data_IF_506249263700
#
_entry.id   IF_506249263700
#
_cell.length_a   1.000
_cell.length_b   1.000
_cell.length_c   1.000
_cell.angle_alpha   90.00
_cell.angle_beta   90.00
_cell.angle_gamma   90.00
#
_symmetry.space_group_name_H-M   'P 1'
#
loop_
_entity.id
_entity.type
_entity.pdbx_description
1 polymer ?
#
# COMPACT_ATOMS: atom_id res chain seq x y z
N UNK A 1 -11.37 2.41 -8.87
CA UNK A 1 -9.89 2.27 -8.00
C UNK A 1 -8.85 2.58 -8.43
N UNK A 2 -8.31 3.50 -7.03
CA UNK A 2 -6.94 3.98 -6.99
C UNK A 2 -6.11 2.46 -6.88
N UNK A 3 -4.73 2.71 -7.34
CA UNK A 3 -3.69 1.80 -7.34
C UNK A 3 -3.34 0.83 -5.54
N UNK A 4 -3.18 2.05 -4.69
CA UNK A 4 -3.71 1.49 -3.35
C UNK A 4 -4.34 0.76 -2.75
N UNK A 5 -5.49 1.10 -3.16
CA UNK A 5 -7.08 0.47 -2.87
C UNK A 5 -6.81 -1.03 -3.71
N UNK A 6 -6.34 -1.55 -4.69
CA UNK A 6 -6.38 -1.99 -5.45
C UNK A 6 -5.02 -3.07 -4.67
N UNK A 7 -3.89 -2.54 -4.54
CA UNK A 7 -2.91 -3.66 -3.81
C UNK A 7 -3.83 -3.93 -2.18
N UNK A 8 -4.41 -3.22 -1.66
CA UNK A 8 -4.66 -3.59 -0.36
C UNK A 8 -6.08 -4.48 -0.26
N UNK A 9 -6.90 -4.71 -1.42
CA UNK A 9 -8.35 -5.66 -1.17
C UNK A 9 -7.81 -6.51 -2.27
N UNK A 10 -7.65 -7.00 -3.16
CA UNK A 10 -6.51 -7.31 -4.43
C UNK A 10 -6.07 -7.92 -4.39
N UNK A 11 -4.68 -7.30 -4.01
CA UNK A 11 -3.11 -7.27 -4.16
C UNK A 11 -2.89 -7.09 -6.05
N UNK A 12 -1.06 -6.83 -6.01
CA UNK A 12 -0.80 -7.07 -7.17
C UNK A 12 0.77 -7.87 -7.02
N UNK A 13 0.68 -8.36 -8.47
CA UNK A 13 2.16 -9.46 -7.77
C UNK A 13 2.55 -9.73 -6.79
N UNK A 14 3.54 -9.49 -6.05
CA UNK A 14 4.53 -9.77 -4.98
C UNK A 14 3.79 -9.20 -3.68
N UNK A 15 2.49 -8.14 -3.63
CA UNK A 15 2.03 -7.54 -2.70
C UNK A 15 0.99 -7.84 -2.30
N UNK A 16 -0.04 -7.52 -1.06
CA UNK A 16 -1.35 -7.73 -0.68
C UNK A 16 -1.98 -7.55 0.36
N UNK A 17 -3.24 -8.00 0.75
CA UNK A 17 -4.09 -7.85 1.62
C UNK A 17 -3.13 -8.55 2.71
N UNK A 18 -3.01 -8.08 3.94
CA UNK A 18 -2.50 -8.41 5.12
C UNK A 18 -3.19 -9.96 5.60
N UNK A 19 -4.13 -10.64 5.40
CA UNK A 19 -5.01 -11.57 5.67
C UNK A 19 -4.74 -12.74 4.85
N UNK A 20 -4.43 -12.33 3.35
CA UNK A 20 -4.50 -13.15 2.30
C UNK A 20 -2.85 -13.89 1.95
N UNK A 21 -2.64 -15.23 2.12
CA UNK A 21 -1.49 -16.00 2.23
C UNK A 21 -0.60 -15.01 0.66
N UNK A 22 1.01 -14.79 1.19
CA UNK A 22 1.50 -14.33 0.26
C UNK A 22 2.18 -15.35 -0.91
N UNK A 23 1.73 -16.57 -0.75
CA UNK A 23 1.70 -17.96 -1.56
C UNK A 23 1.07 -17.93 -3.05
N UNK A 24 0.18 -16.60 -3.28
CA UNK A 24 -0.51 -16.50 -4.73
C UNK A 24 0.13 -15.58 -5.61
N UNK A 25 1.18 -15.83 -6.45
CA UNK A 25 1.81 -15.36 -7.72
C UNK A 25 0.86 -14.68 -8.21
N UNK A 26 0.34 -12.97 -8.34
CA UNK A 26 -0.71 -12.79 -8.47
C UNK A 26 -0.20 -12.18 -10.06
N UNK A 27 -1.09 -12.26 -11.39
CA UNK A 27 -0.93 -11.23 -12.38
C UNK A 27 -0.65 -10.03 -12.14
N UNK A 28 0.40 -8.88 -12.84
CA UNK A 28 0.45 -7.79 -13.16
C UNK A 28 -0.85 -7.22 -13.71
N UNK A 29 -1.57 -6.34 -12.87
CA UNK A 29 -2.39 -5.42 -13.38
C UNK A 29 -2.48 -4.67 -14.67
N UNK A 30 -3.46 -3.92 -15.56
CA UNK A 30 -3.23 -3.25 -16.14
C UNK A 30 -2.38 -2.06 -15.94
N UNK A 31 -2.58 -1.33 -14.46
CA UNK A 31 -1.45 0.00 -14.03
C UNK A 31 -0.25 -0.94 -13.14
N UNK A 32 0.16 -1.89 -13.95
CA UNK A 32 1.99 -2.24 -13.25
C UNK A 32 2.84 -1.34 -12.92
N UNK A 33 2.78 -0.23 -13.58
CA UNK A 33 4.47 0.88 -13.36
C UNK A 33 4.24 0.92 -12.50
N UNK A 34 2.47 1.79 -12.46
CA UNK A 34 2.19 2.42 -10.69
C UNK A 34 1.83 1.41 -9.77
N UNK A 35 1.42 0.15 -9.43
CA UNK A 35 1.60 -0.70 -8.85
C UNK A 35 2.88 -0.90 -8.28
N UNK A 36 4.37 -1.38 -9.57
CA UNK A 36 5.15 -1.40 -9.09
C UNK A 36 6.34 -0.62 -7.73
N UNK A 37 5.46 0.66 -8.59
CA UNK A 37 6.31 1.65 -7.42
C UNK A 37 5.35 1.57 -6.49
N UNK A 38 4.55 1.49 -6.02
CA UNK A 38 3.85 1.46 -4.12
C UNK A 38 3.98 -0.07 -3.61
N UNK A 39 4.22 -0.86 -4.89
CA UNK A 39 4.84 -2.21 -3.94
C UNK A 39 6.13 -2.04 -3.20
N UNK A 40 6.84 -1.22 -4.15
CA UNK A 40 8.43 -1.30 -3.30
C UNK A 40 8.33 -0.41 -2.04
N UNK A 41 7.38 0.83 -2.18
CA UNK A 41 7.08 2.10 -0.56
C UNK A 41 6.16 0.87 0.14
N UNK A 42 5.23 -0.08 0.02
CA UNK A 42 4.98 -0.86 0.76
C UNK A 42 5.61 -2.09 1.56
N UNK A 43 6.75 -2.69 0.39
CA UNK A 43 8.00 -3.25 1.17
C UNK A 43 8.89 -2.69 2.18
N UNK A 44 9.33 -1.54 1.49
CA UNK A 44 10.19 -0.84 2.17
C UNK A 44 9.50 -0.53 3.72
N UNK A 45 8.38 -0.05 4.07
CA UNK A 45 7.29 0.31 4.77
C UNK A 45 7.16 -0.84 6.21
N UNK A 46 7.20 -1.92 5.68
CA UNK A 46 6.70 -3.41 6.59
C UNK A 46 8.30 -3.07 6.90
N UNK A 47 9.47 -3.24 6.90
CA UNK A 47 10.67 -3.62 7.30
C UNK A 47 11.16 -2.79 7.57
N UNK A 48 11.46 -0.85 7.28
CA UNK A 48 12.12 0.07 7.42
C UNK A 48 11.85 0.28 8.84
N UNK A 49 12.66 -0.21 9.76
CA UNK A 49 12.90 0.11 11.30
C UNK A 49 13.24 1.80 11.55
N UNK A 50 13.46 2.55 10.77
CA UNK A 50 13.32 3.78 10.71
C UNK A 50 12.13 4.93 10.13
N UNK A 51 11.03 3.65 10.07
CA UNK A 51 9.73 4.00 9.90
C UNK A 51 8.86 5.52 10.59
N UNK A 52 9.21 5.06 11.89
CA UNK A 52 8.50 5.84 12.92
C UNK A 52 9.52 6.99 13.59
N UNK A 53 10.62 7.15 13.37
CA UNK A 53 11.31 7.93 13.80
C UNK A 53 11.76 9.03 12.79
N UNK A 54 10.71 9.28 11.65
CA UNK A 54 10.67 10.59 10.76
C UNK A 54 11.90 10.71 9.86
N UNK A 55 13.10 9.77 10.00
CA UNK A 55 14.66 9.92 9.30
C UNK A 55 14.52 9.46 8.22
N UNK A 56 13.24 8.32 7.52
CA UNK A 56 13.26 7.96 6.11
C UNK A 56 12.38 8.34 5.22
N UNK A 57 12.69 9.53 3.69
CA UNK A 57 12.07 9.93 2.98
C UNK A 57 11.03 9.14 2.28
N UNK A 58 11.97 7.71 1.98
CA UNK A 58 10.47 6.40 1.65
C UNK A 58 9.34 6.37 2.33
N UNK A 59 9.73 6.11 3.86
CA UNK A 59 8.30 6.20 4.64
C UNK A 59 7.78 7.43 4.47
N UNK A 60 8.25 8.50 4.64
CA UNK A 60 7.74 9.89 4.19
C UNK A 60 6.50 9.77 3.34
N UNK A 61 7.23 9.28 1.97
CA UNK A 61 6.56 9.39 1.26
C UNK A 61 4.83 8.68 1.06
N UNK A 62 5.45 7.10 1.83
CA UNK A 62 4.29 6.19 1.79
C UNK A 62 3.26 6.91 2.98
N UNK A 63 3.80 7.58 3.85
CA UNK A 63 2.77 8.23 4.91
C UNK A 63 1.98 9.27 3.80
N UNK A 64 2.78 9.94 3.65
CA UNK A 64 2.16 10.79 2.59
C UNK A 64 0.52 10.59 1.77
N UNK A 65 1.22 9.14 1.30
CA UNK A 65 0.17 8.20 0.59
C UNK A 65 -1.00 8.02 1.07
N UNK A 66 -0.92 7.33 2.47
CA UNK A 66 -1.76 6.87 3.22
C UNK A 66 -2.88 7.64 3.82
N UNK A 67 -1.93 9.25 4.21
CA UNK A 67 -2.60 10.18 4.64
C UNK A 67 -3.55 10.84 3.77
N UNK A 68 -3.68 11.02 2.53
CA UNK A 68 -3.95 11.54 1.29
C UNK A 68 -5.49 10.62 1.18
N UNK A 69 -5.14 9.25 0.77
CA UNK A 69 -6.21 8.30 0.39
C UNK A 69 -7.20 8.65 1.84
N UNK A 70 -6.75 8.57 3.25
CA UNK A 70 -7.36 9.01 3.99
C UNK A 70 -8.47 10.07 4.16
N UNK A 71 -7.91 10.88 3.55
CA UNK A 71 -8.47 12.47 3.29
C UNK A 71 -9.62 12.16 2.26
N UNK A 72 -9.55 11.60 1.16
CA UNK A 72 -10.53 11.53 0.20
C UNK A 72 -11.49 9.80 0.08
N UNK A 73 -11.17 9.03 1.28
CA UNK A 73 -11.93 7.51 1.18
C UNK A 73 -13.47 8.27 1.70
N UNK A 74 -14.31 8.01 0.82
CA UNK A 74 -15.97 7.79 1.02
C UNK A 74 -15.98 6.95 2.18
N UNK A 75 -15.38 5.64 1.69
CA UNK A 75 -15.88 4.33 2.60
C UNK A 75 -14.62 3.92 3.70
N UNK A 76 -14.30 4.74 4.88
CA UNK A 76 -13.66 4.58 5.51
C UNK A 76 -13.66 3.13 6.48
N UNK A 77 -14.66 2.92 6.89
CA UNK A 77 -14.88 1.58 7.61
C UNK A 77 -14.71 0.64 6.74
N UNK A 78 -14.82 0.31 5.66
CA UNK A 78 -14.91 -0.79 4.88
C UNK A 78 -13.12 -0.49 4.25
N UNK A 79 -12.38 0.27 3.94
CA UNK A 79 -11.58 0.41 3.28
C UNK A 79 -10.39 -0.61 4.19
N UNK A 80 -9.69 -1.09 3.06
CA UNK A 80 -8.16 -1.87 3.56
C UNK A 80 -7.01 -1.35 3.48
N UNK A 81 -7.20 0.12 3.40
CA UNK A 81 -6.01 0.77 3.42
C UNK A 81 -5.62 0.98 4.78
N UNK A 82 -4.43 0.38 4.87
CA UNK A 82 -3.35 1.02 6.14
C UNK A 82 -3.83 2.61 5.97
N UNK A 83 -3.91 2.61 7.77
CA UNK A 83 -4.06 4.11 8.40
C UNK A 83 -5.42 5.21 7.93
N UNK A 84 -6.26 4.30 6.97
CA UNK A 84 -7.24 5.20 6.34
C UNK A 84 -8.44 5.27 7.73
N UNK A 85 -8.41 4.24 8.46
CA UNK A 85 -8.86 4.54 10.15
C UNK A 85 -8.46 4.97 11.03
#
# INVERSE_FOLDING_TARGET
>A
MDCLEHICTEGCTSVGPLDKEPSIKRQPCSKFDTCQGLQLLIRHFATCKRRTKGGCLRCKRMWQILRLHASICDQPNDCQVPLCR
#
